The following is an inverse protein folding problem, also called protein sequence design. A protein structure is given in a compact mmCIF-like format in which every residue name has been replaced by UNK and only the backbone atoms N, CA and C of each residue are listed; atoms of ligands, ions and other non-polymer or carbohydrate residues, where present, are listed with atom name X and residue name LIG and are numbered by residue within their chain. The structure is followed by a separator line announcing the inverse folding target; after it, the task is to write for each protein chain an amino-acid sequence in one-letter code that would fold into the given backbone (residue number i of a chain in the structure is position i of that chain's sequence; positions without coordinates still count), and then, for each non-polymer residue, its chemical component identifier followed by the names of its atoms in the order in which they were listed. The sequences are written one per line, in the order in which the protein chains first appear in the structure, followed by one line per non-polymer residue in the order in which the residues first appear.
data_IF_285379504034
#
_entry.id   IF_285379504034
#
_cell.length_a   1.000
_cell.length_b   1.000
_cell.length_c   1.000
_cell.angle_alpha   90.00
_cell.angle_beta   90.00
_cell.angle_gamma   90.00
#
_symmetry.space_group_name_H-M   'P 1'
#
loop_
_entity.id
_entity.type
_entity.pdbx_description
1 polymer ?
#
# COMPACT_ATOMS: atom_id res chain seq x y z
N UNK A 1 -14.41 0.86 13.78
CA UNK A 1 -15.28 0.44 12.91
C UNK A 1 -15.59 1.61 11.97
N UNK A 2 -14.55 1.20 10.63
CA UNK A 2 -14.56 2.41 9.67
C UNK A 2 -15.96 1.97 9.10
N UNK A 3 -17.00 3.18 8.72
CA UNK A 3 -18.29 2.92 8.10
C UNK A 3 -17.44 3.45 6.94
N UNK A 4 -17.86 2.51 5.76
CA UNK A 4 -17.77 2.94 4.36
C UNK A 4 -19.11 3.24 4.26
N UNK A 5 -19.69 4.87 4.13
CA UNK A 5 -20.77 5.80 3.56
C UNK A 5 -20.53 6.33 2.23
N UNK A 6 -21.97 6.00 1.69
CA UNK A 6 -22.00 6.67 0.28
C UNK A 6 -21.43 8.63 0.21
N UNK A 7 -21.28 8.99 1.86
CA UNK A 7 -20.76 10.31 1.90
C UNK A 7 -18.88 10.25 1.64
N UNK A 8 -18.45 9.32 2.00
CA UNK A 8 -17.08 8.90 2.21
C UNK A 8 -16.53 8.46 0.68
N UNK A 9 -17.67 7.82 0.34
CA UNK A 9 -17.41 7.19 -1.23
C UNK A 9 -17.08 8.81 -1.81
N UNK A 10 -18.16 10.11 -2.00
CA UNK A 10 -18.11 10.50 -2.47
C UNK A 10 -17.24 11.31 -2.44
N UNK A 11 -16.61 11.68 -0.81
CA UNK A 11 -14.95 11.94 -1.13
C UNK A 11 -13.96 11.58 -1.62
N UNK A 12 -13.91 10.34 -1.69
CA UNK A 12 -13.10 9.36 -1.95
C UNK A 12 -12.71 9.30 -3.63
N UNK A 13 -14.24 10.00 -4.62
CA UNK A 13 -14.20 10.11 -6.28
C UNK A 13 -13.86 11.75 -5.85
N UNK A 14 -14.14 12.37 -5.34
CA UNK A 14 -13.54 14.06 -5.32
C UNK A 14 -11.97 14.24 -5.94
N UNK A 15 -11.17 13.20 -4.42
CA UNK A 15 -9.89 13.55 -3.74
C UNK A 15 -9.30 12.74 -5.59
N UNK A 16 -10.07 11.90 -6.16
CA UNK A 16 -9.64 10.73 -7.42
C UNK A 16 -9.32 11.64 -8.11
N UNK A 17 -10.47 12.55 -8.60
CA UNK A 17 -10.18 13.44 -9.75
C UNK A 17 -9.40 14.61 -9.56
N UNK A 18 -8.84 14.95 -7.98
CA UNK A 18 -7.75 16.34 -8.13
C UNK A 18 -6.43 15.54 -8.35
N UNK A 19 -6.21 14.15 -8.00
CA UNK A 19 -4.86 14.04 -8.45
C UNK A 19 -5.02 13.72 -9.82
N UNK A 20 -3.65 15.06 -9.76
CA UNK A 20 -3.10 14.91 -11.11
C UNK A 20 -2.17 13.86 -12.20
N UNK A 21 -2.56 13.37 -13.27
CA UNK A 21 -1.94 12.63 -14.29
C UNK A 21 -2.09 11.20 -13.42
N UNK A 22 -3.84 11.14 -12.99
CA UNK A 22 -3.73 9.42 -12.31
C UNK A 22 -3.89 8.69 -13.20
N UNK A 23 -4.26 9.05 -14.52
CA UNK A 23 -4.67 8.25 -15.41
C UNK A 23 -2.95 7.02 -16.00
N UNK A 24 -2.16 7.88 -15.31
CA UNK A 24 -0.83 6.73 -15.48
C UNK A 24 -0.76 5.75 -15.00
N UNK A 25 -1.72 5.87 -14.07
CA UNK A 25 -1.81 4.23 -13.03
C UNK A 25 -2.64 3.34 -13.74
N UNK A 26 -3.52 3.30 -14.94
CA UNK A 26 -3.94 2.55 -15.70
C UNK A 26 -3.36 1.21 -15.94
N UNK A 27 -3.75 0.43 -15.72
CA UNK A 27 -3.36 -1.15 -16.07
C UNK A 27 -1.93 -1.29 -15.58
N UNK A 28 -1.48 -0.56 -14.77
CA UNK A 28 0.37 -0.73 -13.72
C UNK A 28 -0.28 -1.45 -12.50
N UNK A 29 0.85 -2.01 -12.04
CA UNK A 29 1.30 -2.73 -10.65
C UNK A 29 1.92 -1.65 -9.91
N UNK A 30 0.92 -1.51 -9.14
CA UNK A 30 1.81 -1.05 -8.11
C UNK A 30 1.90 -1.64 -6.05
N UNK A 31 2.86 -1.63 -5.77
CA UNK A 31 3.31 -2.37 -4.51
C UNK A 31 3.32 -1.37 -3.46
N UNK A 32 2.33 -1.55 -2.27
CA UNK A 32 1.59 -1.01 -1.62
C UNK A 32 2.83 -1.46 0.04
N UNK A 33 3.37 -0.80 0.79
CA UNK A 33 3.45 -1.14 1.85
C UNK A 33 3.33 -0.10 3.23
N UNK A 34 3.01 -0.87 4.07
CA UNK A 34 2.40 0.15 5.10
C UNK A 34 0.65 0.00 4.69
N UNK A 35 0.27 -0.54 4.26
CA UNK A 35 -1.30 -0.49 3.21
C UNK A 35 -2.15 -0.52 4.46
N UNK A 36 -1.98 -0.85 5.83
CA UNK A 36 -3.03 -0.53 7.10
C UNK A 36 -3.41 0.55 7.74
N UNK A 37 -1.79 1.14 7.41
CA UNK A 37 -1.58 3.09 8.19
C UNK A 37 -2.47 3.79 7.74
N UNK A 38 -3.11 4.56 8.72
CA UNK A 38 -3.60 5.88 8.33
C UNK A 38 -3.48 6.14 6.47
N UNK A 39 -2.06 6.52 6.03
CA UNK A 39 -1.98 7.09 4.78
C UNK A 39 -2.17 5.97 3.91
N UNK A 40 -1.17 4.80 3.91
CA UNK A 40 -1.53 3.27 2.88
C UNK A 40 -2.95 3.36 3.43
N UNK A 41 -3.85 2.92 3.52
CA UNK A 41 -5.07 2.42 3.51
C UNK A 41 -6.05 3.54 2.56
N UNK A 42 -5.50 4.54 2.91
CA UNK A 42 -6.65 5.78 1.71
C UNK A 42 -6.07 5.55 0.81
N UNK A 43 -4.73 5.51 0.26
CA UNK A 43 -4.13 4.74 -1.11
C UNK A 43 -5.12 4.03 -1.56
N UNK A 44 -4.69 3.12 -1.13
CA UNK A 44 -5.30 1.49 -1.25
C UNK A 44 -6.87 1.92 -1.70
N UNK A 45 -7.84 2.20 -0.61
CA UNK A 45 -9.28 2.73 -1.15
C UNK A 45 -9.31 3.42 -2.29
N UNK A 46 -8.64 4.96 -2.28
CA UNK A 46 -8.30 4.93 -3.82
C UNK A 46 -8.80 4.41 -5.04
N UNK A 47 -7.56 3.87 -5.12
CA UNK A 47 -7.04 2.66 -6.41
C UNK A 47 -8.10 1.58 -6.33
N UNK A 48 -8.85 1.00 -5.43
CA UNK A 48 -9.68 0.43 -5.52
C UNK A 48 -10.84 0.79 -6.11
N UNK A 49 -11.17 1.89 -5.34
CA UNK A 49 -12.43 2.49 -5.95
C UNK A 49 -12.22 3.26 -7.36
N UNK A 50 -11.48 3.63 -7.73
CA UNK A 50 -10.91 3.76 -9.05
C UNK A 50 -11.09 2.69 -10.16
N UNK A 51 -10.84 1.04 -9.63
CA UNK A 51 -10.90 0.01 -9.87
C UNK A 51 -12.05 -0.32 -10.37
N UNK A 52 -13.10 -0.10 -9.36
CA UNK A 52 -14.50 -0.28 -9.82
C UNK A 52 -14.92 0.30 -10.43
N UNK A 53 -15.05 2.00 -10.46
CA UNK A 53 -15.69 2.72 -11.29
C UNK A 53 -15.67 3.27 -11.98
N UNK A 54 -14.10 3.37 -12.77
CA UNK A 54 -13.30 4.42 -13.79
C UNK A 54 -13.08 2.77 -14.72
N UNK A 55 -13.19 1.47 -13.87
CA UNK A 55 -11.74 0.56 -15.01
C UNK A 55 -10.82 0.65 -14.92
N UNK A 56 -9.51 1.29 -14.06
CA UNK A 56 -8.68 1.55 -14.15
C UNK A 56 -7.70 -0.11 -14.29
N UNK A 57 -8.18 -0.93 -13.50
CA UNK A 57 -7.22 -2.00 -14.01
C UNK A 57 -5.68 -1.98 -12.95
N UNK A 58 -6.00 -1.18 -12.28
CA UNK A 58 -4.65 -0.71 -11.75
C UNK A 58 -4.27 -3.06 -10.73
N UNK A 59 -3.36 -3.48 -10.71
CA UNK A 59 -2.61 -3.94 -9.82
C UNK A 59 -2.30 -3.52 -8.86
N UNK A 60 -2.75 -4.31 -7.85
CA UNK A 60 -2.62 -3.83 -6.51
C UNK A 60 -1.70 -5.01 -5.84
N UNK A 61 -0.67 -4.39 -5.42
CA UNK A 61 0.04 -5.34 -4.58
C UNK A 61 0.24 -4.99 -3.06
N UNK A 62 -0.07 -5.46 -1.86
CA UNK A 62 -0.17 -5.35 -0.73
C UNK A 62 0.91 -6.12 0.44
N UNK A 63 1.89 -5.03 0.55
CA UNK A 63 3.09 -5.58 1.41
C UNK A 63 2.90 -5.62 2.81
N UNK A 64 3.60 -6.41 3.43
CA UNK A 64 3.72 -6.22 4.91
C UNK A 64 3.77 -7.74 5.62
N UNK A 65 3.35 -7.65 6.48
CA UNK A 65 4.17 -9.03 7.63
C UNK A 65 2.66 -9.93 7.76
N UNK A 66 1.37 -9.17 7.56
CA UNK A 66 0.43 -10.50 8.11
C UNK A 66 -0.87 -10.06 7.20
N UNK A 67 -0.65 -11.21 6.37
CA UNK A 67 -2.05 -11.36 5.21
C UNK A 67 -3.20 -10.57 6.03
N UNK A 68 -3.83 -11.71 7.16
CA UNK A 68 -4.76 -11.69 7.99
C UNK A 68 -5.19 -9.95 8.59
N UNK A 69 -4.25 -9.54 8.68
CA UNK A 69 -4.63 -8.18 8.90
C UNK A 69 -4.84 -7.19 8.11
N UNK A 70 -3.86 -7.09 6.58
CA UNK A 70 -4.88 -6.84 5.45
C UNK A 70 -6.19 -7.18 4.60
N UNK A 71 -6.23 -8.44 5.16
CA UNK A 71 -7.85 -8.68 4.65
C UNK A 71 -9.30 -8.49 5.61
N UNK A 72 -8.65 -8.70 6.37
CA UNK A 72 -9.54 -7.91 7.97
C UNK A 72 -9.90 -6.57 7.81
N UNK A 73 -8.65 -5.83 7.51
CA UNK A 73 -8.70 -4.16 7.24
C UNK A 73 -9.93 -3.67 5.98
N UNK A 74 -9.84 -4.36 4.82
CA UNK A 74 -10.18 -4.03 3.28
C UNK A 74 -11.16 -5.10 3.47
N UNK A 75 -11.90 -6.03 4.34
CA UNK A 75 -13.26 -6.94 4.22
C UNK A 75 -14.30 -6.88 3.29
N UNK A 76 -14.56 -5.19 3.18
CA UNK A 76 -15.80 -4.60 2.93
C UNK A 76 -15.62 -4.10 1.58
N UNK A 77 -14.35 -4.13 0.83
CA UNK A 77 -14.22 -3.22 -0.08
C UNK A 77 -13.60 -4.34 -1.21
N UNK A 78 -13.53 -5.75 -0.98
CA UNK A 78 -12.82 -6.51 -2.20
C UNK A 78 -13.44 -7.57 -2.06
N UNK A 79 -14.02 -7.42 -3.51
CA UNK A 79 -14.11 -9.11 -4.50
C UNK A 79 -12.83 -9.94 -4.25
N UNK A 80 -12.67 -11.54 -3.75
CA UNK A 80 -11.32 -11.86 -4.05
C UNK A 80 -11.04 -12.06 -5.55
N UNK A 81 -9.35 -11.06 -5.24
CA UNK A 81 -9.10 -10.87 -6.19
C UNK A 81 -8.35 -9.32 -6.31
N UNK A 82 -8.90 -8.46 -5.55
CA UNK A 82 -8.64 -7.14 -6.06
C UNK A 82 -7.53 -6.54 -6.02
N UNK A 83 -6.89 -7.27 -4.81
CA UNK A 83 -5.06 -7.32 -4.79
C UNK A 83 -4.28 -8.30 -4.33
N UNK A 84 -3.26 -8.29 -4.88
CA UNK A 84 -2.15 -9.67 -4.20
C UNK A 84 -1.92 -9.29 -2.69
N UNK A 85 -1.34 -10.43 -2.27
CA UNK A 85 -0.42 -10.07 -0.87
C UNK A 85 0.77 -10.38 -1.05
N UNK A 86 1.58 -9.91 -0.83
CA UNK A 86 3.43 -10.08 -0.77
C UNK A 86 3.74 -10.38 0.87
N UNK A 87 4.46 -11.18 1.21
CA UNK A 87 4.94 -10.76 2.57
C UNK A 87 6.01 -10.14 2.50
N UNK A 88 6.14 -8.61 3.65
CA UNK A 88 7.48 -8.10 3.53
C UNK A 88 7.30 -7.50 5.10
N UNK A 89 8.81 -7.70 5.40
CA UNK A 89 9.66 -7.09 6.71
C UNK A 89 10.50 -6.18 6.75
N UNK A 90 10.30 -4.92 6.98
CA UNK A 90 11.20 -3.74 6.59
C UNK A 90 12.32 -3.69 7.30
N UNK A 91 11.86 -4.03 8.67
CA UNK A 91 13.44 -4.68 9.27
C UNK A 91 14.13 -5.08 8.82
N UNK A 92 13.63 -6.54 8.03
CA UNK A 92 14.64 -7.10 7.56
C UNK A 92 15.20 -6.69 5.76
N UNK A 93 14.70 -5.81 5.32
CA UNK A 93 14.97 -5.31 4.25
C UNK A 93 14.61 -6.50 2.90
N UNK A 94 14.22 -7.40 3.33
CA UNK A 94 14.60 -8.88 2.11
C UNK A 94 12.72 -9.00 1.58
N UNK A 95 12.82 -8.60 0.47
CA UNK A 95 11.87 -8.72 -0.30
C UNK A 95 11.68 -9.83 -1.59
N UNK A 96 11.06 -11.05 -1.23
CA UNK A 96 10.98 -11.87 -2.47
C UNK A 96 10.14 -11.56 -3.77
N UNK A 97 9.75 -10.90 -4.43
CA UNK A 97 8.82 -10.60 -5.22
C UNK A 97 8.91 -12.04 -6.41
N UNK A 98 9.60 -12.57 -6.36
CA UNK A 98 8.90 -13.62 -7.34
C UNK A 98 9.40 -13.10 -8.73
N UNK A 99 8.70 -13.29 -9.56
CA UNK A 99 8.56 -12.78 -10.56
C UNK A 99 7.29 -11.42 -10.99
N UNK A 100 6.95 -10.99 -9.82
CA UNK A 100 6.33 -9.73 -9.93
C UNK A 100 7.05 -8.58 -10.08
N UNK A 101 6.92 -7.94 -10.96
CA UNK A 101 7.78 -6.55 -11.07
C UNK A 101 6.89 -5.29 -11.11
N UNK A 102 6.78 -4.60 -9.72
CA UNK A 102 6.31 -3.23 -9.57
C UNK A 102 6.22 -2.29 -10.93
N UNK A 103 5.51 -1.36 -11.84
CA UNK A 103 5.80 -0.38 -12.02
C UNK A 103 6.08 0.61 -11.42
N UNK A 104 5.65 0.98 -10.04
CA UNK A 104 5.87 1.73 -8.81
C UNK A 104 5.37 1.32 -7.55
N UNK A 105 6.50 1.69 -6.52
CA UNK A 105 5.98 1.34 -5.29
C UNK A 105 5.58 2.12 -4.45
N UNK A 106 4.82 2.26 -3.39
CA UNK A 106 4.56 3.24 -2.65
C UNK A 106 4.72 2.79 -0.82
N UNK A 107 5.80 3.43 -0.34
CA UNK A 107 6.61 3.01 0.73
C UNK A 107 5.67 3.70 1.78
N UNK A 108 4.73 3.08 2.71
CA UNK A 108 4.52 3.74 3.58
C UNK A 108 4.43 2.70 5.07
N UNK A 109 5.15 2.19 5.00
CA UNK A 109 5.87 1.39 6.03
C UNK A 109 7.06 1.65 6.86
N UNK A 110 6.67 2.27 8.28
CA UNK A 110 7.41 2.83 9.16
C UNK A 110 6.71 2.55 10.62
N UNK A 111 8.07 2.31 11.28
CA UNK A 111 7.46 2.84 12.53
C UNK A 111 7.14 4.48 13.36
N UNK A 112 5.84 4.48 13.07
CA UNK A 112 5.93 5.61 13.78
C UNK A 112 5.08 6.16 14.36
N UNK A 113 5.33 5.85 15.73
CA UNK A 113 5.07 5.79 16.95
C UNK A 113 6.05 6.36 17.75
N UNK A 114 5.53 7.50 18.89
CA UNK A 114 6.48 8.47 19.74
C UNK A 114 7.48 7.27 20.48
N UNK A 115 6.63 6.41 20.72
CA UNK A 115 7.98 5.37 21.31
C UNK A 115 8.88 4.59 20.96
N UNK A 116 8.12 4.18 19.90
CA UNK A 116 9.48 3.70 19.20
C UNK A 116 10.73 4.46 18.55
N UNK A 117 10.17 5.82 18.31
CA UNK A 117 11.12 6.78 18.47
C UNK A 117 12.39 6.98 19.92
N UNK A 118 11.83 7.12 20.97
CA UNK A 118 12.43 7.08 21.87
C UNK A 118 13.27 6.19 22.27
N UNK A 119 12.62 5.05 22.54
CA UNK A 119 13.00 3.92 22.85
C UNK A 119 13.90 2.91 21.77
N UNK A 120 14.02 2.72 20.43
CA UNK A 120 14.39 2.38 19.27
C UNK A 120 14.44 3.28 18.55
N UNK A 121 15.79 4.11 18.31
CA UNK A 121 16.10 5.41 17.56
C UNK A 121 16.57 4.80 16.19
N UNK A 122 17.76 3.91 16.44
CA UNK A 122 18.71 3.24 15.96
C UNK A 122 17.90 2.10 14.61
N UNK A 123 17.08 1.84 15.50
CA UNK A 123 16.26 0.07 15.11
C UNK A 123 15.48 0.86 14.08
N UNK A 124 15.21 1.93 14.56
CA UNK A 124 13.24 2.53 13.74
C UNK A 124 14.35 3.11 12.26
N UNK A 125 15.55 4.07 12.44
CA UNK A 125 16.55 4.43 11.32
C UNK A 125 16.83 3.61 10.51
N UNK A 126 17.31 2.27 10.98
CA UNK A 126 17.57 1.37 10.04
C UNK A 126 16.80 0.68 9.40
N UNK A 127 15.38 0.66 9.69
CA UNK A 127 14.63 -0.50 9.39
C UNK A 127 13.95 0.71 8.29
N UNK A 128 13.83 1.77 8.03
CA UNK A 128 13.62 2.60 7.37
C UNK A 128 14.56 2.68 6.19
N UNK A 129 15.77 2.71 6.34
CA UNK A 129 16.97 2.43 5.41
C UNK A 129 16.79 0.76 4.67
N UNK A 130 16.91 0.10 5.65
CA UNK A 130 16.86 -1.43 5.02
C UNK A 130 15.99 -1.66 3.97
N UNK A 131 14.89 -1.43 4.97
CA UNK A 131 13.18 -1.23 3.93
C UNK A 131 12.96 -0.80 2.42
N UNK A 132 13.56 0.69 2.62
CA UNK A 132 13.85 1.11 1.01
C UNK A 132 14.67 0.50 0.42
N UNK A 133 16.03 0.23 1.07
CA UNK A 133 17.10 -0.51 -0.07
C UNK A 133 16.53 -1.52 -0.67
N UNK A 134 16.09 -2.45 0.00
CA UNK A 134 15.27 -3.73 -0.36
C UNK A 134 14.26 -3.70 -1.97
N UNK A 135 13.49 -2.55 -1.55
CA UNK A 135 12.80 -1.74 -2.49
C UNK A 135 12.84 -1.31 -3.41
N UNK A 136 14.11 -0.47 -3.08
CA UNK A 136 14.89 0.12 -4.69
C UNK A 136 14.96 -1.29 -5.57
N UNK A 137 16.27 -2.28 -4.80
CA UNK A 137 16.53 -3.59 -5.93
C UNK A 137 15.49 -4.04 -6.86
N UNK A 138 14.17 -4.27 -6.17
CA UNK A 138 13.69 -5.08 -7.38
C UNK A 138 13.13 -4.16 -8.44
N UNK A 139 13.15 -2.71 -8.23
CA UNK A 139 12.88 -1.93 -9.63
C UNK A 139 14.03 -1.77 -10.43
N UNK A 140 14.98 -2.06 -9.95
CA UNK A 140 16.15 -2.61 -10.81
C UNK A 140 16.27 -3.48 -11.57
N UNK A 141 15.57 -5.01 -11.40
CA UNK A 141 15.28 -5.94 -12.43
C UNK A 141 14.09 -5.86 -13.64
#
# INVERSE_FOLDING_TARGET
MLLYTDEYWNDVDAVSKCIPNIDKLRGRTILITGATGMIGSAVVEILLHMNHTRNFHTKVILAGRSRSRIAKRFQLLVNNGDFSFLYYDADKGNLNTGTLKPDFIIHAASPADPHSFATKPVETMLANISGLVGLLDILKM
#
